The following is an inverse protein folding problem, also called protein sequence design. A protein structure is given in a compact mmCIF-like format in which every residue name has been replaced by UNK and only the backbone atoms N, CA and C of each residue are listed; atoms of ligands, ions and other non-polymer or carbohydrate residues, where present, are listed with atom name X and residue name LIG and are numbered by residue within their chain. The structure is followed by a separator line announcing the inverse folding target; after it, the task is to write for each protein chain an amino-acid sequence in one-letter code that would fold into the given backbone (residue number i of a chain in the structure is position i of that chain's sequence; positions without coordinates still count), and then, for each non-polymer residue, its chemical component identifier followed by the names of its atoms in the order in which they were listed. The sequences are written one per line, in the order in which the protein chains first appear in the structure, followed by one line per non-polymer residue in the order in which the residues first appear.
data_IF_269192257232
#
_entry.id   IF_269192257232
#
_cell.length_a   1.000
_cell.length_b   1.000
_cell.length_c   1.000
_cell.angle_alpha   90.00
_cell.angle_beta   90.00
_cell.angle_gamma   90.00
#
_symmetry.space_group_name_H-M   'P 1'
#
loop_
_entity.id
_entity.type
_entity.pdbx_description
1 polymer ?
#
# COMPACT_ATOMS: atom_id res chain seq x y z
N UNK A 1 7.92 2.31 -4.97
CA UNK A 1 6.86 2.70 -4.21
C UNK A 1 6.04 3.62 -3.59
N UNK A 2 6.21 4.77 -4.82
CA UNK A 2 5.80 5.46 -4.93
C UNK A 2 4.05 5.60 -5.44
N UNK A 3 3.59 4.58 -6.55
CA UNK A 3 2.53 4.67 -7.32
C UNK A 3 1.57 3.42 -6.10
N UNK A 4 1.76 2.81 -5.13
CA UNK A 4 0.88 2.02 -4.24
C UNK A 4 0.85 3.07 -3.48
N UNK A 5 1.65 3.96 -2.90
CA UNK A 5 1.74 5.32 -1.74
C UNK A 5 0.98 5.89 -2.29
N UNK A 6 0.87 6.01 -3.69
CA UNK A 6 -0.03 7.18 -4.07
C UNK A 6 -1.64 6.91 -3.83
N UNK A 7 -2.15 5.56 -4.34
CA UNK A 7 -2.97 4.93 -4.58
C UNK A 7 -3.54 5.18 -3.05
N UNK A 8 -3.39 4.30 -1.98
CA UNK A 8 -3.52 4.32 -0.83
C UNK A 8 -3.78 5.78 -0.11
N UNK A 9 -2.92 6.91 -0.43
CA UNK A 9 -3.66 8.01 0.15
C UNK A 9 -4.56 8.80 -0.60
N UNK A 10 -4.92 8.54 -1.98
CA UNK A 10 -5.55 9.22 -3.11
C UNK A 10 -7.05 8.17 -1.89
N UNK A 11 -7.26 6.71 -2.27
CA UNK A 11 -8.52 6.15 -1.58
C UNK A 11 -8.88 6.18 -0.01
N UNK A 12 -7.68 6.59 0.46
CA UNK A 12 -8.07 7.00 2.32
C UNK A 12 -8.94 8.36 2.26
N UNK A 13 -8.12 9.37 1.42
CA UNK A 13 -8.73 10.64 1.40
C UNK A 13 -10.09 10.48 0.79
N UNK A 14 -10.50 9.97 0.05
CA UNK A 14 -12.16 9.66 -0.89
C UNK A 14 -13.14 9.39 0.52
N UNK A 15 -12.30 7.66 1.48
CA UNK A 15 -13.13 7.33 1.92
C UNK A 15 -13.42 8.18 3.65
N UNK A 16 -12.66 8.81 3.80
CA UNK A 16 -12.72 10.17 4.82
C UNK A 16 -13.87 10.77 4.62
N UNK A 17 -13.52 11.55 3.18
CA UNK A 17 -14.76 12.24 2.57
C UNK A 17 -16.28 11.73 2.33
N UNK A 18 -16.35 10.48 1.94
CA UNK A 18 -17.78 9.95 1.55
C UNK A 18 -18.55 9.21 2.59
N UNK A 19 -17.82 8.36 3.25
CA UNK A 19 -17.85 7.63 4.38
C UNK A 19 -18.14 7.81 5.48
N UNK A 20 -19.38 7.91 6.26
CA UNK A 20 -20.58 8.24 7.09
C UNK A 20 -21.02 7.30 8.31
N UNK A 21 -20.78 6.04 8.30
CA UNK A 21 -20.70 4.65 9.16
C UNK A 21 -18.86 4.76 9.25
N UNK A 22 -18.71 5.10 10.93
CA UNK A 22 -17.59 5.04 11.57
C UNK A 22 -16.85 3.84 11.41
N UNK A 23 -17.96 2.34 11.79
CA UNK A 23 -17.32 1.06 11.63
C UNK A 23 -16.76 0.88 10.40
N UNK A 24 -17.68 1.55 9.19
CA UNK A 24 -17.02 1.32 7.57
C UNK A 24 -15.64 1.32 7.71
N UNK A 25 -16.02 3.03 7.98
CA UNK A 25 -14.74 3.71 7.84
C UNK A 25 -13.87 3.25 8.23
N UNK A 26 -13.56 3.01 9.51
CA UNK A 26 -12.57 2.12 10.17
C UNK A 26 -11.95 0.87 9.42
N UNK A 27 -13.25 -0.28 9.03
CA UNK A 27 -12.84 -1.17 8.30
C UNK A 27 -12.51 -0.99 7.03
N UNK A 28 -12.73 -0.30 6.59
CA UNK A 28 -11.91 0.38 5.19
C UNK A 28 -10.58 0.50 4.83
N UNK A 29 -10.62 1.22 6.18
CA UNK A 29 -9.22 2.51 6.44
C UNK A 29 -8.45 0.44 6.26
N UNK A 30 -8.60 -0.10 7.65
CA UNK A 30 -7.97 -1.44 8.07
C UNK A 30 -7.16 -2.36 6.76
N UNK A 31 -8.33 -2.69 5.68
CA UNK A 31 -8.03 -3.30 4.69
C UNK A 31 -7.01 -2.90 3.11
N UNK A 32 -7.52 -1.02 3.11
CA UNK A 32 -6.13 -0.20 2.16
C UNK A 32 -5.21 -0.48 2.91
N UNK A 33 -4.86 -0.51 4.71
CA UNK A 33 -3.45 -0.48 4.95
C UNK A 33 -2.81 -2.40 5.30
N UNK A 34 -3.69 -2.78 5.24
CA UNK A 34 -3.00 -4.37 4.96
C UNK A 34 -2.86 -4.35 3.77
N UNK A 35 -3.46 -3.45 2.20
CA UNK A 35 -3.13 -3.93 1.30
C UNK A 35 -1.99 -3.23 0.62
N UNK A 36 -1.56 -1.92 1.63
CA UNK A 36 -0.15 -1.24 1.08
C UNK A 36 1.55 -1.97 1.94
N UNK A 37 0.62 -2.40 3.04
CA UNK A 37 1.75 -3.30 3.82
C UNK A 37 2.10 -4.61 2.99
N UNK A 38 1.39 -4.99 2.28
CA UNK A 38 1.32 -6.49 1.30
C UNK A 38 2.73 -5.97 0.18
N UNK A 39 1.91 -4.72 -0.73
CA UNK A 39 2.54 -4.11 -1.72
C UNK A 39 4.42 -3.78 -1.39
N UNK A 40 4.29 -3.18 -0.17
CA UNK A 40 5.71 -2.49 0.33
C UNK A 40 6.39 -4.09 0.48
N UNK A 41 5.96 -5.25 1.14
CA UNK A 41 6.77 -6.43 0.89
C UNK A 41 6.99 -7.20 -0.03
N UNK A 42 6.41 -6.92 -1.20
CA UNK A 42 6.69 -7.31 -2.56
C UNK A 42 7.56 -6.18 -3.62
N UNK A 43 7.60 -5.19 -3.19
CA UNK A 43 8.89 -4.34 -3.59
C UNK A 43 9.99 -4.34 -2.34
N UNK A 44 9.90 -5.01 -1.51
CA UNK A 44 11.16 -5.08 -0.69
C UNK A 44 11.71 -6.17 -1.54
N UNK A 45 11.10 -7.80 -1.53
CA UNK A 45 11.21 -8.71 -2.37
C UNK A 45 12.31 -8.66 -4.02
N UNK A 46 11.36 -7.69 -4.27
CA UNK A 46 11.63 -6.61 -6.08
C UNK A 46 13.43 -6.72 -5.86
N UNK A 47 13.55 -5.80 -4.95
CA UNK A 47 14.50 -4.50 -4.75
C UNK A 47 16.03 -5.74 -3.69
N UNK A 48 15.04 -7.06 -3.30
CA UNK A 48 16.47 -7.73 -2.96
C UNK A 48 17.19 -8.59 -4.15
N UNK A 49 15.86 -9.28 -4.86
CA UNK A 49 16.37 -9.77 -6.37
C UNK A 49 17.20 -8.95 -7.05
N UNK A 50 16.75 -7.64 -7.17
CA UNK A 50 17.35 -6.76 -8.00
C UNK A 50 18.96 -6.37 -7.79
N UNK A 51 19.45 -6.80 -6.31
CA UNK A 51 20.86 -6.42 -5.07
C UNK A 51 21.20 -7.69 -5.49
N UNK A 52 20.57 -8.42 -5.94
CA UNK A 52 21.01 -10.11 -6.25
C UNK A 52 21.67 -10.09 -7.70
N UNK A 53 20.80 -9.84 -9.04
CA UNK A 53 21.42 -9.58 -9.90
C UNK A 53 22.25 -8.80 -10.33
N UNK A 54 22.53 -7.62 -9.95
CA UNK A 54 23.72 -6.83 -9.64
C UNK A 54 24.56 -6.65 -8.93
N UNK A 55 24.76 -7.60 -8.38
CA UNK A 55 25.97 -8.73 -7.22
C UNK A 55 26.90 -9.42 -7.88
N UNK A 56 25.70 -10.00 -9.21
CA UNK A 56 26.53 -11.71 -10.37
C UNK A 56 26.22 -11.01 -11.34
N UNK A 57 26.06 -9.66 -11.77
CA UNK A 57 26.46 -9.38 -13.20
C UNK A 57 27.77 -8.63 -13.88
#
# INVERSE_FOLDING_TARGET
ESEGDLIYRREVAYLFEHEKDPIELIRWKDVLEQLEDTLDHCEHIADMLRGVVMKYA
#
